data_IF_994012199541
#
_entry.id   IF_994012199541
#
_cell.length_a   1.000
_cell.length_b   1.000
_cell.length_c   1.000
_cell.angle_alpha   90.00
_cell.angle_beta   90.00
_cell.angle_gamma   90.00
#
_symmetry.space_group_name_H-M   'P 1'
#
loop_
_entity.id
_entity.type
_entity.pdbx_description
1 polymer ?
#
# COMPACT_ATOMS: atom_id res chain seq x y z
N UNK A 1 -27.16 20.94 2.35
CA UNK A 1 -25.20 21.68 3.21
C UNK A 1 -24.75 20.18 3.35
N UNK A 2 -25.42 19.24 4.72
CA UNK A 2 -24.07 18.67 4.82
C UNK A 2 -23.20 17.38 3.74
N UNK A 3 -24.65 16.97 2.63
CA UNK A 3 -23.52 16.21 1.48
C UNK A 3 -22.88 17.73 0.88
N UNK A 4 -22.53 18.42 0.50
CA UNK A 4 -21.43 19.42 0.36
C UNK A 4 -20.35 19.37 1.34
N UNK A 5 -19.93 19.27 2.95
CA UNK A 5 -19.43 19.54 3.48
C UNK A 5 -19.02 18.03 3.19
N UNK A 6 -19.05 16.37 3.32
CA UNK A 6 -18.34 15.40 3.63
C UNK A 6 -18.47 14.99 2.01
N UNK A 7 -18.48 15.95 0.81
CA UNK A 7 -17.85 15.54 -0.26
C UNK A 7 -16.69 16.67 -0.12
N UNK A 8 -16.95 17.30 0.41
CA UNK A 8 -15.06 18.48 0.35
C UNK A 8 -14.11 18.14 1.45
N UNK A 9 -14.20 17.33 2.44
CA UNK A 9 -14.21 16.92 3.55
C UNK A 9 -13.19 15.35 2.79
N UNK A 10 -13.74 14.89 1.74
CA UNK A 10 -13.33 13.46 0.79
C UNK A 10 -12.43 14.47 -0.13
N UNK A 11 -12.62 15.34 -0.90
CA UNK A 11 -11.53 15.99 -1.80
C UNK A 11 -10.46 16.30 -0.83
N UNK A 12 -10.73 16.75 0.37
CA UNK A 12 -9.20 17.58 1.08
C UNK A 12 -8.31 16.31 1.85
N UNK A 13 -9.08 15.16 1.91
CA UNK A 13 -8.17 13.40 2.70
C UNK A 13 -7.42 13.14 0.84
N UNK A 14 -8.66 13.28 -0.35
CA UNK A 14 -7.47 12.49 -1.33
C UNK A 14 -6.25 13.73 -1.39
N UNK A 15 -6.29 14.97 -1.30
CA UNK A 15 -5.32 16.13 -2.08
C UNK A 15 -3.97 15.96 -1.02
N UNK A 16 -4.35 15.46 0.85
CA UNK A 16 -3.35 15.38 1.46
C UNK A 16 -2.90 14.22 1.44
N UNK A 17 -3.57 12.82 1.05
CA UNK A 17 -3.10 11.56 0.68
C UNK A 17 -1.72 11.50 -0.73
N UNK A 18 -2.41 12.44 -1.22
CA UNK A 18 -1.66 12.53 -2.46
C UNK A 18 -0.33 13.35 -2.68
N UNK A 19 0.15 14.04 -1.22
CA UNK A 19 1.23 14.89 -1.31
C UNK A 19 2.17 14.57 0.19
N UNK A 20 1.26 13.30 0.49
CA UNK A 20 2.03 12.68 1.74
C UNK A 20 2.69 11.20 1.36
N UNK A 21 3.37 11.45 0.42
CA UNK A 21 4.77 10.12 0.32
C UNK A 21 5.59 9.96 0.99
N UNK A 22 5.36 9.43 1.96
CA UNK A 22 6.67 8.81 3.14
C UNK A 22 7.39 8.10 2.23
N UNK A 23 8.47 8.38 2.12
CA UNK A 23 9.64 6.99 1.56
C UNK A 23 10.12 6.41 2.95
N UNK A 24 9.66 4.54 2.49
CA UNK A 24 10.09 3.79 3.61
C UNK A 24 11.71 3.85 3.79
N UNK A 25 11.90 4.49 4.92
CA UNK A 25 13.52 4.41 4.75
C UNK A 25 14.35 3.29 5.50
N UNK A 26 13.40 2.62 6.40
CA UNK A 26 13.72 1.27 7.36
C UNK A 26 12.84 0.12 7.12
N UNK A 27 13.36 -1.02 6.85
CA UNK A 27 11.79 -2.04 7.00
C UNK A 27 11.32 -1.94 8.71
N UNK A 28 10.07 -2.10 8.62
CA UNK A 28 9.07 -2.50 9.42
C UNK A 28 8.19 -3.06 9.00
N UNK A 29 8.58 -4.61 9.94
CA UNK A 29 7.77 -5.62 9.74
C UNK A 29 5.74 -5.62 9.87
N UNK A 30 5.30 -4.52 11.11
CA UNK A 30 4.28 -4.43 11.18
C UNK A 30 3.39 -3.88 9.51
N UNK A 31 4.29 -2.87 9.34
CA UNK A 31 3.68 -2.34 7.78
C UNK A 31 3.76 -3.02 6.18
N UNK A 32 4.78 -4.20 6.36
CA UNK A 32 4.91 -5.07 5.43
C UNK A 32 3.77 -6.04 5.50
N UNK A 33 3.94 -6.76 6.77
CA UNK A 33 2.56 -7.61 6.88
C UNK A 33 1.33 -6.78 6.37
N UNK A 34 1.22 -5.43 7.19
CA UNK A 34 -0.34 -4.90 6.24
C UNK A 34 -0.38 -4.86 4.79
N UNK A 35 0.76 -4.20 4.18
CA UNK A 35 0.70 -4.36 2.58
C UNK A 35 0.37 -5.81 2.11
N UNK A 36 1.08 -6.53 2.53
CA UNK A 36 1.26 -7.93 1.76
C UNK A 36 -0.26 -8.55 1.70
N UNK A 37 -0.76 -8.96 0.33
CA UNK A 37 -1.70 -10.06 0.29
C UNK A 37 -1.86 -11.83 0.07
N UNK A 38 -0.40 -11.56 0.02
CA UNK A 38 0.14 -13.24 -0.12
C UNK A 38 1.40 -13.50 -0.66
N UNK A 39 1.99 -14.64 -0.30
CA UNK A 39 3.43 -14.72 -0.74
C UNK A 39 3.39 -16.11 -1.32
N UNK A 40 3.41 -16.72 -2.55
CA UNK A 40 4.17 -17.47 -3.08
C UNK A 40 5.46 -18.60 -2.71
N UNK A 41 5.95 -19.52 -2.48
CA UNK A 41 7.34 -19.57 -2.81
C UNK A 41 7.83 -21.04 -3.67
N UNK A 42 8.34 -20.55 -4.42
CA UNK A 42 8.56 -21.47 -5.41
C UNK A 42 10.62 -21.99 -5.59
N UNK A 43 11.05 -22.94 -6.25
CA UNK A 43 12.30 -23.59 -6.11
C UNK A 43 12.81 -22.59 -6.02
N UNK A 44 13.52 -21.67 -6.68
CA UNK A 44 14.05 -20.65 -7.34
C UNK A 44 14.11 -18.62 -6.75
N UNK A 45 12.34 -18.54 -6.85
CA UNK A 45 11.52 -17.63 -6.28
C UNK A 45 10.84 -17.47 -5.44
N UNK A 46 10.34 -16.48 -5.15
CA UNK A 46 9.15 -16.03 -4.39
C UNK A 46 8.16 -14.98 -5.12
N UNK A 47 7.01 -15.55 -5.01
CA UNK A 47 6.19 -14.24 -5.80
C UNK A 47 5.55 -13.57 -4.23
N UNK A 48 5.53 -12.18 -4.47
CA UNK A 48 5.08 -11.36 -3.37
C UNK A 48 3.83 -10.48 -4.09
N UNK A 49 2.69 -10.77 -3.97
CA UNK A 49 1.18 -10.09 -4.09
C UNK A 49 0.49 -9.20 -2.97
N UNK A 50 0.74 -7.58 -3.12
CA UNK A 50 0.03 -6.42 -2.40
C UNK A 50 -1.29 -6.38 -2.50
N UNK A 51 -1.74 -5.78 -1.26
CA UNK A 51 -3.44 -5.77 -1.23
C UNK A 51 -4.01 -4.72 -2.13
N UNK A 52 -2.71 -4.10 -3.09
CA UNK A 52 -2.95 -2.91 -4.08
C UNK A 52 -3.33 -3.91 -5.49
N UNK A 53 -3.07 -5.16 -5.71
CA UNK A 53 -3.18 -5.83 -6.92
C UNK A 53 -1.42 -6.41 -7.66
N UNK A 54 -1.07 -5.19 -6.83
CA UNK A 54 0.76 -5.29 -7.57
C UNK A 54 1.90 -6.42 -7.02
N UNK A 55 2.45 -6.94 -7.70
CA UNK A 55 3.11 -8.09 -7.77
C UNK A 55 4.81 -8.12 -8.16
N UNK A 56 5.42 -8.69 -7.18
CA UNK A 56 6.62 -8.45 -7.73
C UNK A 56 7.30 -9.77 -7.07
N UNK A 57 8.23 -10.58 -8.30
CA UNK A 57 9.06 -11.22 -8.31
C UNK A 57 10.46 -11.09 -7.26
N UNK A 58 10.62 -11.91 -6.25
CA UNK A 58 12.06 -12.13 -5.62
C UNK A 58 12.55 -13.47 -5.84
N UNK A 59 13.76 -13.29 -6.09
CA UNK A 59 14.83 -14.73 -6.65
C UNK A 59 15.95 -15.10 -5.38
N UNK A 60 16.09 -16.25 -5.89
CA UNK A 60 16.81 -16.91 -4.53
C UNK A 60 18.12 -16.11 -4.27
#
# INVERSE_FOLDING_TARGET
MKKQILSRRVQDIKAYLKTSYAKIENYDESLVRIIIDKIIVHDDYMEIEFKTGNKIEVKK
#
